data_IF_506456129274
#
_entry.id   IF_506456129274
#
_cell.length_a   1.000
_cell.length_b   1.000
_cell.length_c   1.000
_cell.angle_alpha   90.00
_cell.angle_beta   90.00
_cell.angle_gamma   90.00
#
_symmetry.space_group_name_H-M   'P 1'
#
loop_
_entity.id
_entity.type
_entity.pdbx_description
1 polymer ?
#
# COMPACT_ATOMS: atom_id res chain seq x y z
N UNK A 1 21.23 63.10 -11.17
CA UNK A 1 20.17 63.01 -9.71
C UNK A 1 19.77 64.23 -9.15
N UNK A 2 18.45 64.39 -9.03
CA UNK A 2 17.35 63.92 -8.57
C UNK A 2 16.32 64.31 -9.24
N UNK A 3 15.42 63.07 -8.42
CA UNK A 3 13.85 63.41 -9.01
C UNK A 3 12.71 64.37 -8.50
N UNK A 4 11.41 64.73 -9.37
CA UNK A 4 10.65 65.15 -8.68
C UNK A 4 9.45 64.54 -8.01
N UNK A 5 9.32 64.98 -7.20
CA UNK A 5 7.77 64.16 -6.67
C UNK A 5 6.64 64.46 -7.55
N UNK A 6 5.75 63.99 -7.85
CA UNK A 6 4.33 64.31 -7.11
C UNK A 6 2.76 62.88 -7.20
N UNK A 7 2.84 62.50 -6.09
CA UNK A 7 1.55 61.35 -6.07
C UNK A 7 0.57 62.41 -5.69
N UNK A 8 -0.57 62.03 -6.23
CA UNK A 8 -2.02 62.80 -6.67
C UNK A 8 -2.85 61.37 -6.73
N UNK A 9 -3.84 61.50 -5.91
CA UNK A 9 -4.66 60.79 -5.81
C UNK A 9 -5.97 61.06 -6.61
N UNK A 10 -6.48 59.65 -6.15
CA UNK A 10 -7.76 59.76 -6.38
C UNK A 10 -8.81 58.42 -6.30
N UNK A 11 -9.75 58.17 -5.66
CA UNK A 11 -10.77 56.91 -5.58
C UNK A 11 -11.71 57.35 -6.36
N UNK A 12 -12.63 56.23 -6.89
CA UNK A 12 -13.33 55.94 -7.59
C UNK A 12 -14.40 54.63 -7.13
N UNK A 13 -15.04 54.72 -6.21
CA UNK A 13 -16.61 53.81 -6.65
C UNK A 13 -17.38 53.60 -6.92
N UNK A 14 -17.96 52.62 -7.48
CA UNK A 14 -19.32 52.18 -8.37
C UNK A 14 -19.80 51.27 -7.72
N UNK A 15 -20.84 50.97 -7.16
CA UNK A 15 -21.83 50.15 -6.70
C UNK A 15 -22.77 50.00 -8.33
N UNK A 16 -23.06 48.59 -8.51
CA UNK A 16 -24.19 48.12 -9.13
C UNK A 16 -24.13 46.03 -9.13
N UNK A 17 -25.04 46.27 -7.80
CA UNK A 17 -26.16 45.80 -8.00
C UNK A 17 -26.91 44.26 -8.54
N UNK A 18 -27.55 43.56 -8.02
CA UNK A 18 -27.96 41.91 -7.57
C UNK A 18 -28.80 42.22 -9.05
N UNK A 19 -28.47 40.85 -9.51
CA UNK A 19 -29.40 39.71 -10.26
C UNK A 19 -29.24 38.38 -10.08
N UNK A 20 -30.33 37.88 -9.14
CA UNK A 20 -30.09 35.92 -9.36
C UNK A 20 -30.73 35.05 -10.86
N UNK A 21 -29.53 34.41 -10.78
CA UNK A 21 -30.50 33.42 -12.05
C UNK A 21 -29.02 32.27 -12.02
N UNK A 22 -29.20 31.53 -11.29
CA UNK A 22 -29.20 29.96 -11.31
C UNK A 22 -27.64 29.69 -12.36
N UNK A 23 -26.46 29.06 -11.92
CA UNK A 23 -26.07 28.17 -13.12
C UNK A 23 -24.24 27.75 -12.54
N UNK A 24 -24.43 26.78 -12.19
CA UNK A 24 -22.99 26.37 -11.80
C UNK A 24 -22.00 26.34 -10.61
N UNK A 25 -22.09 26.11 -9.40
CA UNK A 25 -21.37 25.61 -8.35
C UNK A 25 -20.20 24.34 -9.31
N UNK A 26 -18.93 24.71 -9.81
CA UNK A 26 -18.11 23.42 -9.37
C UNK A 26 -17.04 24.80 -8.77
N UNK A 27 -17.29 24.98 -7.10
CA UNK A 27 -16.55 24.09 -6.32
C UNK A 27 -15.26 22.85 -6.93
N UNK A 28 -14.26 24.23 -6.61
CA UNK A 28 -12.71 23.55 -6.22
C UNK A 28 -13.05 22.99 -4.83
N UNK A 29 -13.40 22.07 -4.28
CA UNK A 29 -13.51 21.43 -3.26
C UNK A 29 -12.45 20.23 -3.10
N UNK A 30 -11.56 20.20 -2.50
CA UNK A 30 -10.70 19.15 -1.91
C UNK A 30 -11.05 17.65 -2.88
N UNK A 31 -10.26 17.41 -3.62
CA UNK A 31 -9.93 15.94 -3.77
C UNK A 31 -10.13 15.27 -2.86
N UNK A 32 -11.53 14.56 -2.79
CA UNK A 32 -11.73 14.05 -1.39
C UNK A 32 -10.90 12.24 -1.09
N UNK A 33 -9.71 12.49 -0.13
CA UNK A 33 -8.88 11.86 0.00
C UNK A 33 -9.44 10.59 -0.07
N UNK A 34 -9.33 9.48 -0.79
CA UNK A 34 -10.79 8.11 0.02
C UNK A 34 -10.43 7.84 1.39
N UNK A 35 -12.07 7.89 2.37
CA UNK A 35 -12.16 7.89 3.40
C UNK A 35 -11.80 6.94 3.76
N UNK A 36 -11.13 7.54 5.08
CA UNK A 36 -9.86 6.42 5.85
C UNK A 36 -10.22 4.77 5.66
N UNK A 37 -9.61 4.57 4.63
CA UNK A 37 -9.87 2.38 4.52
C UNK A 37 -9.95 2.05 5.84
N UNK A 38 -10.86 1.30 5.77
CA UNK A 38 -11.32 0.65 6.77
C UNK A 38 -10.38 -0.56 6.68
N UNK A 39 -9.91 -0.36 7.99
CA UNK A 39 -8.37 -1.08 8.23
C UNK A 39 -8.19 -2.19 7.88
N UNK A 40 -7.77 -3.09 6.47
CA UNK A 40 -7.59 -4.20 6.15
C UNK A 40 -7.24 -5.32 7.43
N UNK A 41 -8.03 -6.04 7.92
CA UNK A 41 -7.69 -6.58 9.42
C UNK A 41 -8.33 -8.07 8.77
N UNK A 42 -7.49 -9.38 8.70
CA UNK A 42 -8.22 -10.00 8.05
C UNK A 42 -8.88 -11.15 10.24
N UNK A 43 -9.57 -11.76 9.84
CA UNK A 43 -9.74 -12.89 10.93
C UNK A 43 -8.50 -12.93 11.74
N UNK A 44 -8.49 -13.96 13.29
CA UNK A 44 -7.22 -14.39 13.84
C UNK A 44 -7.39 -15.78 13.79
N UNK A 45 -8.21 -15.85 13.01
CA UNK A 45 -8.92 -17.88 12.55
C UNK A 45 -7.42 -18.22 11.55
N UNK A 46 -7.26 -16.88 10.60
CA UNK A 46 -6.43 -17.14 9.62
C UNK A 46 -5.26 -16.21 9.63
N UNK A 47 -4.84 -15.70 10.50
CA UNK A 47 -3.58 -14.37 10.58
C UNK A 47 -3.18 -14.08 11.89
N UNK A 48 -2.28 -13.93 12.31
CA UNK A 48 -2.20 -13.48 13.38
C UNK A 48 -2.71 -11.91 13.58
N UNK A 49 -1.91 -11.78 15.15
CA UNK A 49 -2.62 -9.70 15.53
C UNK A 49 -1.96 -9.16 14.63
N UNK A 50 -2.30 -7.81 13.78
CA UNK A 50 -1.73 -6.78 13.54
C UNK A 50 -0.76 -6.29 14.34
N UNK A 51 0.34 -6.24 13.75
CA UNK A 51 1.71 -5.64 14.06
C UNK A 51 2.25 -4.73 13.15
N UNK A 52 3.78 -3.95 13.72
CA UNK A 52 4.19 -2.86 12.54
C UNK A 52 5.61 -3.56 12.62
N UNK A 53 5.92 -3.41 11.59
CA UNK A 53 7.59 -3.95 11.07
C UNK A 53 8.34 -2.83 10.83
N UNK A 54 9.06 -2.91 11.54
CA UNK A 54 10.63 -2.29 10.96
C UNK A 54 11.40 -2.81 9.65
N UNK A 55 11.00 -2.25 8.30
CA UNK A 55 11.60 -2.98 6.92
C UNK A 55 12.94 -1.71 6.37
N UNK A 56 13.92 -2.23 6.34
CA UNK A 56 14.74 -1.28 5.38
C UNK A 56 14.28 -1.51 3.92
N UNK A 57 14.33 -0.41 3.08
CA UNK A 57 14.20 -0.47 1.73
C UNK A 57 15.39 -0.87 1.15
N UNK A 58 15.37 -1.88 -0.05
CA UNK A 58 16.15 -2.71 -0.29
C UNK A 58 16.19 -2.00 -1.75
N UNK A 59 17.13 -1.96 -2.92
CA UNK A 59 17.87 -1.87 -4.15
C UNK A 59 17.29 -2.55 -5.16
N UNK A 60 17.90 -3.81 -4.27
CA UNK A 60 17.00 -5.45 -5.05
C UNK A 60 15.96 -6.03 -4.24
N UNK A 61 15.11 -6.16 -3.80
CA UNK A 61 14.36 -6.99 -3.01
C UNK A 61 14.17 -8.80 -3.69
N UNK A 62 14.03 -9.36 -3.01
CA UNK A 62 14.30 -10.70 -3.01
C UNK A 62 12.59 -11.15 -4.17
N UNK A 63 12.84 -11.66 -4.86
CA UNK A 63 11.80 -12.25 -6.03
C UNK A 63 10.51 -12.95 -5.35
N UNK A 64 9.30 -12.81 -4.89
CA UNK A 64 8.53 -13.67 -4.56
C UNK A 64 7.23 -14.22 -5.40
N UNK A 65 7.11 -15.24 -5.54
CA UNK A 65 6.07 -16.02 -6.10
C UNK A 65 4.90 -16.16 -5.50
N UNK A 66 3.52 -15.94 -5.46
CA UNK A 66 2.48 -16.35 -4.58
C UNK A 66 1.08 -16.62 -5.97
N UNK A 67 0.47 -17.74 -5.77
CA UNK A 67 -0.72 -18.04 -6.60
C UNK A 67 -1.53 -18.80 -5.77
N UNK A 68 -3.06 -19.25 -6.10
CA UNK A 68 -4.50 -19.40 -5.40
C UNK A 68 -4.55 -20.96 -5.81
N UNK A 69 -4.92 -21.76 -5.24
CA UNK A 69 -5.17 -22.73 -5.62
C UNK A 69 -6.40 -23.31 -4.32
N UNK A 70 -7.89 -22.84 -4.93
CA UNK A 70 -9.37 -23.44 -3.64
C UNK A 70 -8.80 -22.13 -2.54
N UNK A 71 -8.20 -22.64 -1.24
CA UNK A 71 -8.48 -22.04 -0.20
C UNK A 71 -6.78 -21.98 0.21
N UNK A 72 -6.02 -22.02 -0.28
CA UNK A 72 -4.88 -22.66 -0.06
C UNK A 72 -4.43 -21.58 -0.95
N UNK A 73 -3.03 -20.47 -0.39
CA UNK A 73 -2.13 -19.73 -0.87
C UNK A 73 -0.68 -20.37 -1.02
N UNK A 74 -0.58 -20.84 -2.07
CA UNK A 74 1.43 -21.08 -2.61
C UNK A 74 2.04 -19.55 -2.55
N UNK A 75 3.27 -19.74 -1.36
CA UNK A 75 4.35 -18.44 -1.41
C UNK A 75 5.55 -19.07 -1.54
N UNK A 76 6.39 -18.83 -2.34
CA UNK A 76 7.40 -19.28 -2.45
C UNK A 76 8.92 -18.34 -3.10
N UNK A 77 10.00 -18.56 -2.72
CA UNK A 77 10.71 -17.74 -3.82
C UNK A 77 11.93 -18.88 -4.00
N UNK A 78 12.34 -18.75 -4.84
CA UNK A 78 13.69 -19.58 -5.90
C UNK A 78 15.26 -19.73 -4.90
N UNK A 79 15.70 -18.23 -4.51
CA UNK A 79 17.18 -17.87 -4.45
C UNK A 79 16.70 -16.59 -3.78
N UNK A 80 18.20 -16.09 -3.43
CA UNK A 80 18.23 -14.44 -2.81
C UNK A 80 18.38 -14.31 -1.37
N UNK A 81 17.58 -15.28 -0.23
CA UNK A 81 17.66 -14.65 1.01
C UNK A 81 18.23 -15.57 1.69
N UNK A 82 18.95 -14.82 2.62
CA UNK A 82 20.37 -15.27 3.65
C UNK A 82 20.04 -15.23 4.90
N UNK A 83 18.78 -15.35 5.30
CA UNK A 83 18.48 -15.35 6.45
C UNK A 83 17.82 -16.65 6.27
N UNK A 84 17.70 -16.83 7.65
CA UNK A 84 17.46 -18.85 7.86
C UNK A 84 15.81 -18.99 8.25
N UNK A 85 14.89 -18.24 8.33
CA UNK A 85 13.98 -18.15 8.16
C UNK A 85 13.01 -16.99 7.85
N UNK A 86 11.93 -17.28 7.40
CA UNK A 86 11.10 -16.42 6.49
C UNK A 86 9.84 -16.10 7.31
N UNK A 87 9.01 -15.54 7.82
CA UNK A 87 8.00 -14.50 8.21
C UNK A 87 7.17 -13.73 6.68
N UNK A 88 6.33 -15.14 6.46
CA UNK A 88 4.99 -14.02 5.85
C UNK A 88 4.00 -13.44 6.48
N UNK A 89 3.55 -12.62 6.03
CA UNK A 89 2.57 -11.37 6.28
C UNK A 89 1.79 -10.62 5.24
N UNK A 90 0.01 -10.90 5.50
CA UNK A 90 -0.74 -9.99 4.79
C UNK A 90 -0.39 -8.53 5.11
N UNK A 91 -0.06 -8.01 3.37
CA UNK A 91 0.08 -6.38 3.74
C UNK A 91 -1.04 -6.10 3.41
N UNK A 92 -2.04 -5.22 4.08
CA UNK A 92 -2.97 -4.18 3.34
C UNK A 92 -2.33 -3.23 2.24
N UNK A 93 -3.42 -3.00 1.70
CA UNK A 93 -3.38 -2.01 0.51
C UNK A 93 -3.25 -1.14 0.47
N UNK A 94 -2.83 -0.20 1.49
CA UNK A 94 -2.84 1.16 1.82
C UNK A 94 -1.44 1.70 2.23
N UNK A 95 -0.48 0.18 2.19
CA UNK A 95 0.93 -0.06 2.63
C UNK A 95 1.78 -0.19 1.09
N UNK A 96 1.39 -0.37 0.29
CA UNK A 96 1.94 -0.22 -1.18
C UNK A 96 1.61 0.98 -2.03
N UNK A 97 2.31 1.18 -3.02
CA UNK A 97 2.53 1.94 -3.95
C UNK A 97 2.95 1.37 -5.60
N UNK A 98 2.17 1.70 -6.66
CA UNK A 98 2.58 1.45 -7.62
C UNK A 98 3.31 2.33 -8.48
N UNK A 99 4.31 2.19 -9.03
CA UNK A 99 5.43 2.88 -9.88
C UNK A 99 5.28 2.37 -10.72
N UNK A 100 4.45 2.45 -11.93
CA UNK A 100 4.72 1.92 -13.06
C UNK A 100 4.64 0.01 -12.47
N UNK A 101 5.34 -0.54 -13.55
CA UNK A 101 5.10 -1.96 -13.48
C UNK A 101 5.55 -2.46 -12.12
N UNK A 102 6.23 -1.29 -10.91
CA UNK A 102 6.88 -2.16 -9.72
C UNK A 102 5.85 -1.54 -8.46
N UNK A 103 6.23 -2.71 -7.80
CA UNK A 103 5.28 -2.03 -6.29
C UNK A 103 6.90 -1.67 -5.51
N UNK A 104 6.22 -0.78 -4.67
CA UNK A 104 6.98 -0.38 -3.70
C UNK A 104 6.59 -0.12 -2.42
N UNK A 105 7.42 -0.30 -1.21
CA UNK A 105 6.85 -0.84 0.01
C UNK A 105 6.55 0.57 0.63
N UNK A 106 5.51 1.42 0.88
CA UNK A 106 5.08 2.73 1.88
C UNK A 106 5.59 2.73 3.02
N UNK A 107 5.23 1.55 3.97
CA UNK A 107 5.15 1.55 5.31
C UNK A 107 4.29 -0.34 5.42
N UNK A 108 5.09 -0.69 6.31
CA UNK A 108 4.46 -2.02 7.18
C UNK A 108 3.97 -1.82 8.51
N UNK A 109 2.81 -1.23 8.51
CA UNK A 109 1.90 -0.78 9.32
C UNK A 109 0.75 -2.12 9.74
N UNK A 110 0.13 -2.35 10.70
CA UNK A 110 -1.12 -3.02 10.69
C UNK A 110 -1.04 -4.76 9.65
N UNK A 111 0.02 -5.00 9.61
CA UNK A 111 0.56 -6.23 9.00
C UNK A 111 0.38 -7.44 9.88
N UNK A 112 0.15 -8.82 8.98
CA UNK A 112 -0.65 -9.97 9.94
C UNK A 112 0.78 -10.76 9.34
N UNK A 113 0.86 -11.66 9.90
CA UNK A 113 1.81 -12.56 10.30
C UNK A 113 1.30 -13.69 9.42
N UNK A 114 0.70 -14.57 8.51
CA UNK A 114 0.13 -15.70 8.27
C UNK A 114 0.82 -17.00 7.44
N UNK A 115 2.03 -17.07 8.01
CA UNK A 115 3.25 -18.27 7.68
C UNK A 115 4.49 -17.92 8.09
N UNK A 116 5.11 -18.43 8.30
CA UNK A 116 6.69 -19.12 8.53
C UNK A 116 6.99 -20.14 7.90
N UNK A 117 8.48 -19.67 6.81
CA UNK A 117 9.12 -21.24 6.39
C UNK A 117 10.42 -20.55 7.01
N UNK A 118 11.44 -22.36 6.56
CA UNK A 118 12.60 -21.97 6.66
C UNK A 118 13.31 -21.68 5.33
N UNK A 119 14.44 -21.13 5.27
CA UNK A 119 15.37 -20.91 3.77
C UNK A 119 16.13 -22.16 3.87
N UNK A 120 15.94 -22.88 2.67
CA UNK A 120 16.79 -23.98 2.27
C UNK A 120 18.79 -23.14 1.89
N UNK A 121 19.08 -24.31 2.08
CA UNK A 121 20.87 -23.51 2.20
C UNK A 121 21.14 -22.97 0.44
N UNK A 122 20.47 -23.09 -0.40
CA UNK A 122 20.14 -22.43 -1.77
C UNK A 122 19.67 -21.26 -1.86
N UNK A 123 18.88 -20.92 -0.64
CA UNK A 123 18.13 -19.79 -0.56
C UNK A 123 17.09 -19.72 -0.83
N UNK A 124 16.39 -20.69 -1.24
CA UNK A 124 15.23 -20.72 -1.68
C UNK A 124 13.94 -21.25 -0.20
N UNK A 125 12.60 -20.98 -0.49
CA UNK A 125 11.52 -21.24 0.58
C UNK A 125 10.36 -21.38 -0.14
N UNK A 126 9.54 -22.64 0.63
CA UNK A 126 7.91 -22.29 0.09
C UNK A 126 7.25 -22.42 1.27
N UNK A 127 6.03 -21.41 1.66
CA UNK A 127 5.18 -22.16 2.43
C UNK A 127 3.65 -21.91 2.04
N UNK A 128 2.52 -22.25 2.89
CA UNK A 128 1.22 -22.37 2.42
C UNK A 128 0.36 -21.60 3.38
N UNK A 129 -0.26 -20.57 3.01
CA UNK A 129 -1.78 -20.29 3.84
C UNK A 129 -3.08 -20.99 3.53
N UNK A 130 -3.48 -21.02 4.77
CA UNK A 130 -4.85 -21.63 4.21
C UNK A 130 -5.94 -20.54 4.89
N UNK A 131 -6.75 -20.10 3.80
CA UNK A 131 -7.90 -18.43 4.38
C UNK A 131 -9.12 -19.05 4.61
N UNK A 132 -9.24 -20.81 5.07
CA UNK A 132 -10.44 -21.21 5.51
C UNK A 132 -11.64 -20.75 4.83
N UNK A 133 -12.40 -20.32 5.13
CA UNK A 133 -13.67 -20.32 4.71
C UNK A 133 -13.92 -18.64 4.63
N UNK A 134 -12.58 -17.89 4.86
CA UNK A 134 -12.80 -16.59 4.81
C UNK A 134 -12.43 -16.38 3.04
N UNK A 135 -13.07 -15.73 2.35
CA UNK A 135 -13.73 -14.95 1.16
C UNK A 135 -12.42 -13.65 0.85
N UNK A 136 -11.22 -13.96 0.20
CA UNK A 136 -10.34 -13.24 0.23
C UNK A 136 -11.36 -12.49 -0.92
N UNK A 137 -11.49 -10.84 -0.90
CA UNK A 137 -12.40 -10.40 -2.27
C UNK A 137 -11.67 -10.59 -3.68
N UNK A 138 -12.49 -10.94 -4.53
CA UNK A 138 -12.35 -11.92 -5.77
C UNK A 138 -12.03 -10.95 -7.03
N UNK A 139 -12.25 -9.71 -6.74
CA UNK A 139 -11.86 -8.71 -7.32
C UNK A 139 -11.15 -7.38 -6.44
N UNK A 140 -10.24 -8.08 -5.44
CA UNK A 140 -8.97 -6.83 -5.65
C UNK A 140 -7.85 -7.51 -5.77
N UNK A 141 -7.11 -7.13 -5.83
CA UNK A 141 -5.62 -7.60 -5.49
C UNK A 141 -5.24 -7.66 -3.94
N UNK A 142 -4.66 -8.43 -3.11
CA UNK A 142 -3.99 -8.59 -2.56
C UNK A 142 -2.56 -8.71 -2.05
N UNK A 143 -1.85 -7.87 -1.23
CA UNK A 143 -0.10 -7.71 -1.15
C UNK A 143 -0.19 -8.77 -0.23
N UNK A 144 1.06 -9.42 0.02
CA UNK A 144 2.10 -9.87 0.76
C UNK A 144 3.59 -9.39 1.24
N UNK A 145 4.06 -9.33 2.34
CA UNK A 145 4.99 -9.17 2.53
C UNK A 145 6.12 -10.41 2.88
N UNK A 146 7.68 -10.60 2.83
CA UNK A 146 8.00 -11.87 3.21
C UNK A 146 9.20 -11.40 3.66
N UNK A 147 9.10 -11.23 4.72
CA UNK A 147 11.14 -10.62 5.63
C UNK A 147 11.71 -11.83 6.17
N UNK A 148 12.68 -11.72 6.22
CA UNK A 148 13.61 -13.09 7.24
C UNK A 148 14.04 -12.78 7.97
N UNK A 149 14.79 -13.25 8.73
CA UNK A 149 15.21 -13.22 10.42
C UNK A 149 17.15 -12.19 9.83
N UNK A 150 17.51 -12.10 9.06
CA UNK A 150 18.11 -10.78 8.69
C UNK A 150 18.07 -9.48 7.84
N UNK A 151 16.42 -9.38 8.32
CA UNK A 151 16.01 -8.15 7.21
C UNK A 151 15.96 -7.94 6.31
N UNK A 152 16.14 -8.51 5.27
CA UNK A 152 15.77 -8.71 4.08
C UNK A 152 13.96 -8.86 3.59
N UNK A 153 13.70 -8.31 2.44
CA UNK A 153 11.89 -8.23 2.53
C UNK A 153 11.70 -8.31 1.02
N UNK A 154 10.92 -8.68 0.83
CA UNK A 154 10.08 -8.77 -0.65
C UNK A 154 8.94 -8.69 -0.49
N UNK A 155 7.89 -8.16 -1.79
CA UNK A 155 6.60 -7.90 -1.85
C UNK A 155 6.30 -8.85 -3.02
N UNK A 156 4.82 -9.06 -2.85
CA UNK A 156 4.22 -9.53 -4.37
C UNK A 156 2.59 -9.36 -4.27
N UNK A 157 1.56 -8.74 -5.10
CA UNK A 157 0.83 -9.29 -5.43
C UNK A 157 0.08 -9.96 -5.95
N UNK A 158 -0.54 -10.64 -5.49
CA UNK A 158 -1.43 -11.85 -5.55
C UNK A 158 -2.70 -11.23 -5.83
N UNK A 159 -2.92 -11.38 -7.66
CA UNK A 159 -4.58 -11.32 -8.45
C UNK A 159 -5.32 -12.63 -8.01
N UNK A 160 -6.15 -12.16 -7.83
CA UNK A 160 -7.62 -12.81 -7.26
C UNK A 160 -8.21 -12.78 -8.88
N UNK A 161 -8.24 -13.91 -9.77
CA UNK A 161 -9.09 -14.22 -10.86
C UNK A 161 -9.79 -15.15 -10.55
N UNK A 162 -10.85 -15.10 -11.39
CA UNK A 162 -12.19 -15.88 -11.31
C UNK A 162 -11.44 -17.65 -11.89
#
# INVERSE_FOLDING_TARGET
MPRPLWLCLAAFALLAACTPLYGGRRAGALSEAPSASVQEVLPRSIAGAPETLAVTPQSRPPVIMAYRTGRLVHILSRQRWHGRTVDIYYLPSGNVVHRGDHLELRSARHVQRIARAEVRPDGSWEARWDTGSYSIPRHHPFYLLARDDAGEAGIVQINTFN
#
